data_IF_609360965362
#
_entry.id   IF_609360965362
#
_cell.length_a   1.000
_cell.length_b   1.000
_cell.length_c   1.000
_cell.angle_alpha   90.00
_cell.angle_beta   90.00
_cell.angle_gamma   90.00
#
_symmetry.space_group_name_H-M   'P 1'
#
loop_
_entity.id
_entity.type
_entity.pdbx_description
1 polymer ?
#
# COMPACT_ATOMS: atom_id res chain seq x y z
N UNK A 1 10.74 -3.25 -10.37
CA UNK A 1 10.05 -2.09 -10.19
C UNK A 1 9.25 -2.37 -9.08
N UNK A 2 9.45 -1.33 -8.24
CA UNK A 2 8.46 -1.07 -6.86
C UNK A 2 7.42 0.14 -6.80
N UNK A 3 6.33 -0.07 -6.17
CA UNK A 3 5.30 1.10 -6.33
C UNK A 3 4.96 1.25 -4.83
N UNK A 4 5.18 2.61 -4.78
CA UNK A 4 4.23 2.95 -2.93
C UNK A 4 2.89 3.46 -3.45
N UNK A 5 1.87 3.25 -2.71
CA UNK A 5 0.66 3.35 -3.27
C UNK A 5 -0.35 4.11 -2.15
N UNK A 6 -1.07 5.14 -1.91
CA UNK A 6 -1.64 5.48 -0.91
C UNK A 6 -3.71 5.57 -1.52
N UNK A 7 -4.08 4.92 -0.60
CA UNK A 7 -5.68 4.81 -0.89
C UNK A 7 -5.80 3.67 -1.37
N UNK A 8 -4.83 2.42 -1.61
CA UNK A 8 -5.00 1.08 -2.35
C UNK A 8 -6.61 0.59 -2.12
N UNK A 9 -6.74 0.50 -0.85
CA UNK A 9 -8.36 0.03 -0.95
C UNK A 9 -9.62 0.78 -1.55
N UNK A 10 -9.25 2.08 -2.07
CA UNK A 10 -10.34 2.77 -2.93
C UNK A 10 -10.33 2.22 -4.16
N UNK A 11 -11.37 2.79 -4.74
CA UNK A 11 -12.20 2.50 -5.94
C UNK A 11 -10.81 2.60 -7.24
N UNK A 12 -10.45 3.43 -7.05
CA UNK A 12 -9.24 4.04 -7.91
C UNK A 12 -7.76 3.15 -7.95
N UNK A 13 -7.56 3.25 -6.56
CA UNK A 13 -5.94 2.56 -5.96
C UNK A 13 -6.14 1.04 -6.23
N UNK A 14 -7.34 0.47 -6.13
CA UNK A 14 -7.46 -1.30 -6.18
C UNK A 14 -7.19 -1.42 -7.63
N UNK A 15 -7.29 -0.56 -8.86
CA UNK A 15 -7.55 -0.87 -9.83
C UNK A 15 -5.85 -0.70 -10.15
N UNK A 16 -5.55 0.55 -9.71
CA UNK A 16 -3.40 0.55 -10.22
C UNK A 16 -3.14 -0.90 -9.19
N UNK A 17 -3.57 -1.14 -8.36
CA UNK A 17 -2.53 -2.55 -7.79
C UNK A 17 -3.02 -3.59 -8.08
N UNK A 18 -4.09 -3.79 -9.13
CA UNK A 18 -4.22 -5.01 -9.81
C UNK A 18 -3.80 -4.77 -10.77
N UNK A 19 -3.39 -3.39 -12.01
CA UNK A 19 -2.03 -3.81 -13.12
C UNK A 19 -1.02 -3.75 -12.71
N UNK A 20 -0.53 -3.44 -11.42
CA UNK A 20 0.70 -3.81 -11.14
C UNK A 20 1.49 -4.93 -10.64
N UNK A 21 0.40 -6.00 -10.37
CA UNK A 21 0.12 -7.44 -10.09
C UNK A 21 0.52 -7.70 -11.24
N UNK A 22 -0.53 -7.78 -12.39
CA UNK A 22 -0.27 -8.31 -13.38
C UNK A 22 0.75 -8.01 -14.44
N UNK A 23 1.77 -7.07 -13.85
CA UNK A 23 2.80 -6.87 -14.47
C UNK A 23 4.04 -7.20 -13.75
N UNK A 24 3.48 -8.39 -12.98
CA UNK A 24 5.07 -8.19 -11.50
C UNK A 24 5.68 -7.36 -11.25
N UNK A 25 4.79 -6.17 -11.08
CA UNK A 25 5.22 -5.17 -9.92
C UNK A 25 5.09 -5.26 -8.84
N UNK A 26 5.76 -5.00 -7.71
CA UNK A 26 5.72 -5.60 -6.27
C UNK A 26 5.31 -3.71 -5.78
N UNK A 27 3.99 -3.94 -5.11
CA UNK A 27 3.37 -3.24 -4.40
C UNK A 27 3.49 -2.66 -2.80
N UNK A 28 3.91 -2.11 -2.61
CA UNK A 28 3.59 -1.20 -1.22
C UNK A 28 2.50 -0.42 -0.89
N UNK A 29 1.68 -0.27 0.19
CA UNK A 29 0.54 0.73 0.63
C UNK A 29 0.78 1.20 1.75
N UNK A 30 0.42 2.19 1.88
CA UNK A 30 -0.26 3.08 3.30
C UNK A 30 -1.83 3.27 3.12
N UNK A 31 -1.83 2.60 4.92
CA UNK A 31 -3.05 2.28 5.06
C UNK A 31 -3.35 3.32 6.28
N UNK A 32 -4.11 4.29 7.05
CA UNK A 32 -4.75 4.64 8.03
C UNK A 32 -5.00 4.12 9.29
N UNK A 33 -5.55 2.56 8.47
CA UNK A 33 -6.34 1.33 9.29
C UNK A 33 -5.75 0.00 9.33
N UNK A 34 -5.23 -0.28 10.45
CA UNK A 34 -4.30 -1.03 10.94
C UNK A 34 -5.02 -2.35 10.78
N UNK A 35 -6.32 -2.54 10.49
CA UNK A 35 -6.42 -3.83 10.22
C UNK A 35 -6.80 -4.25 8.52
N UNK A 36 -6.46 -2.97 7.84
CA UNK A 36 -6.35 -3.10 6.56
C UNK A 36 -5.02 -3.17 5.97
N UNK A 37 -4.36 -3.34 7.25
CA UNK A 37 -2.90 -4.23 6.43
C UNK A 37 -2.61 -4.83 5.30
N UNK A 38 -3.29 -6.17 6.40
CA UNK A 38 -3.27 -7.06 5.04
C UNK A 38 -3.88 -7.44 4.37
N UNK A 39 -5.07 -6.47 3.72
CA UNK A 39 -6.12 -6.47 3.26
C UNK A 39 -5.81 -6.70 1.77
N UNK A 40 -4.84 -6.86 1.54
CA UNK A 40 -4.43 -7.10 -0.25
C UNK A 40 -3.37 -8.00 -0.20
N UNK A 41 -4.14 -8.76 -1.21
CA UNK A 41 -3.36 -9.98 -1.16
C UNK A 41 -2.03 -9.77 -2.51
N UNK A 42 -0.93 -10.37 -2.54
CA UNK A 42 0.06 -9.94 -3.30
C UNK A 42 0.73 -8.36 -2.79
N UNK A 43 0.72 -7.96 -1.98
CA UNK A 43 0.72 -6.22 -1.88
C UNK A 43 1.27 -6.02 0.01
N UNK A 44 2.38 -5.36 0.51
CA UNK A 44 2.78 -5.33 1.76
C UNK A 44 2.19 -3.81 2.09
N UNK A 45 1.12 -3.96 3.25
CA UNK A 45 0.69 -2.91 3.94
C UNK A 45 1.52 -2.06 4.99
N UNK A 46 1.37 -1.15 5.21
CA UNK A 46 2.18 -0.23 6.57
C UNK A 46 1.09 0.78 6.54
N UNK A 47 0.99 0.71 7.56
CA UNK A 47 0.04 1.84 8.76
C UNK A 47 0.85 3.53 8.72
N UNK A 48 0.07 4.00 8.73
CA UNK A 48 0.66 5.54 8.77
C UNK A 48 -0.79 6.38 9.04
N UNK A 49 -0.26 7.21 9.89
CA UNK A 49 -1.34 8.57 10.16
C UNK A 49 -0.72 9.91 9.93
N UNK A 50 -1.29 10.50 8.73
CA UNK A 50 -0.29 12.38 8.34
C UNK A 50 -1.48 13.37 9.51
N UNK A 51 -1.99 12.98 10.22
CA UNK A 51 -2.76 13.74 11.09
C UNK A 51 -1.78 14.23 12.74
N UNK A 52 -0.86 12.58 12.92
CA UNK A 52 0.02 12.44 13.62
C UNK A 52 1.51 12.27 13.35
N UNK A 53 1.66 12.53 12.53
CA UNK A 53 2.88 12.22 11.75
C UNK A 53 3.73 11.33 11.61
N UNK A 54 3.01 9.97 12.18
CA UNK A 54 2.92 8.85 12.01
C UNK A 54 2.96 8.25 10.65
N UNK A 55 4.17 7.36 9.97
CA UNK A 55 4.60 6.78 9.18
C UNK A 55 5.44 5.20 9.96
N UNK A 56 4.95 4.48 8.94
CA UNK A 56 6.07 2.89 8.86
C UNK A 56 7.12 3.07 7.79
N UNK A 57 8.41 3.40 8.04
CA UNK A 57 9.78 4.21 6.88
C UNK A 57 9.61 2.46 6.05
N UNK A 58 9.30 1.35 6.93
CA UNK A 58 10.08 0.15 6.15
C UNK A 58 8.85 -0.16 4.63
N UNK A 59 8.11 1.24 4.70
CA UNK A 59 7.11 1.39 3.31
C UNK A 59 8.02 1.68 2.25
N UNK A 60 9.33 2.29 2.82
CA UNK A 60 10.24 2.57 1.33
C UNK A 60 11.63 1.53 1.53
N UNK A 61 11.49 0.22 2.24
CA UNK A 61 12.10 -0.68 1.99
C UNK A 61 11.83 -1.16 0.67
N UNK A 62 12.88 -2.23 0.40
CA UNK A 62 13.36 -3.27 -0.66
C UNK A 62 12.02 -4.25 -0.53
#
# INVERSE_FOLDING_TARGET
MKVLITGATGLIGSRIVKDCLERDIKVNFLTTRKNKIDGIPGCCGFYWDPQKNIIDLKCFDN
#
